data_IF_846831726468
#
_entry.id   IF_846831726468
#
_cell.length_a   1.000
_cell.length_b   1.000
_cell.length_c   1.000
_cell.angle_alpha   90.00
_cell.angle_beta   90.00
_cell.angle_gamma   90.00
#
_symmetry.space_group_name_H-M   'P 1'
#
loop_
_entity.id
_entity.type
_entity.pdbx_description
1 polymer ?
#
# COMPACT_ATOMS: atom_id res chain seq x y z
N UNK A 1 -2.47 2.63 20.49
CA UNK A 1 -3.62 1.46 20.35
C UNK A 1 -4.39 1.07 21.65
N UNK A 2 -3.62 1.53 23.18
CA UNK A 2 -4.36 1.69 24.28
C UNK A 2 -5.86 2.19 24.43
N UNK A 3 -6.75 3.32 23.82
CA UNK A 3 -7.68 3.85 24.16
C UNK A 3 -8.26 3.00 23.34
N UNK A 4 -8.42 2.27 21.81
CA UNK A 4 -9.32 1.09 21.06
C UNK A 4 -9.43 0.07 22.07
N UNK A 5 -8.03 -0.26 22.60
CA UNK A 5 -8.33 -2.06 23.15
C UNK A 5 -9.12 -1.62 24.75
N UNK A 6 -8.77 -0.47 25.10
CA UNK A 6 -9.25 -0.05 26.31
C UNK A 6 -11.31 -0.20 26.43
N UNK A 7 -11.32 0.17 25.35
CA UNK A 7 -13.03 0.39 24.89
C UNK A 7 -13.31 -1.14 24.47
N UNK A 8 -12.65 -1.95 23.79
CA UNK A 8 -12.72 -3.17 23.66
C UNK A 8 -12.84 -4.30 24.77
N UNK A 9 -11.89 -4.10 25.66
CA UNK A 9 -11.77 -4.85 27.16
C UNK A 9 -13.30 -4.54 27.65
N UNK A 10 -13.25 -3.19 27.79
CA UNK A 10 -14.57 -2.41 29.02
C UNK A 10 -16.01 -2.96 28.46
N UNK A 11 -15.91 -3.21 26.82
CA UNK A 11 -17.77 -3.37 26.24
C UNK A 11 -17.48 -5.01 25.71
N UNK A 12 -16.13 -5.89 25.22
CA UNK A 12 -16.60 -6.58 24.43
C UNK A 12 -15.52 -8.06 25.37
N UNK A 13 -14.09 -7.25 25.24
CA UNK A 13 -13.20 -8.35 25.72
C UNK A 13 -13.30 -9.10 27.09
N UNK A 14 -13.13 -8.38 28.22
CA UNK A 14 -13.76 -8.84 29.12
C UNK A 14 -14.95 -9.82 29.30
N UNK A 15 -15.97 -9.82 28.52
CA UNK A 15 -17.22 -10.88 28.10
C UNK A 15 -16.79 -12.30 27.27
N UNK A 16 -15.84 -11.61 26.50
CA UNK A 16 -15.54 -12.94 25.06
C UNK A 16 -14.25 -13.77 26.16
N UNK A 17 -13.34 -12.89 27.11
CA UNK A 17 -12.22 -13.67 27.32
C UNK A 17 -12.71 -14.20 28.98
N UNK A 18 -14.22 -14.12 29.23
CA UNK A 18 -14.47 -14.38 30.43
C UNK A 18 -15.06 -16.30 30.14
N UNK A 19 -15.44 -16.28 28.95
CA UNK A 19 -15.88 -17.73 28.23
C UNK A 19 -14.67 -19.13 28.22
N UNK A 20 -13.04 -18.06 28.52
CA UNK A 20 -11.65 -18.99 28.77
C UNK A 20 -11.68 -19.39 29.96
N UNK A 21 -11.19 -20.39 30.42
CA UNK A 21 -11.18 -20.91 31.95
C UNK A 21 -11.04 -20.24 32.85
N UNK A 22 -11.61 -20.27 34.61
CA UNK A 22 -11.25 -19.45 35.33
C UNK A 22 -9.97 -20.62 35.64
N UNK A 23 -8.46 -19.62 35.96
CA UNK A 23 -7.26 -20.53 36.68
C UNK A 23 -7.70 -20.59 38.00
N UNK A 24 -8.35 -20.30 38.46
CA UNK A 24 -8.50 -20.84 39.88
C UNK A 24 -9.62 -21.69 40.11
N UNK A 25 -10.45 -22.09 39.13
CA UNK A 25 -11.50 -23.06 39.06
C UNK A 25 -11.11 -24.31 39.82
N UNK A 26 -9.94 -25.10 39.21
CA UNK A 26 -9.47 -26.13 40.12
C UNK A 26 -9.59 -26.14 41.34
N UNK A 27 -9.59 -25.54 42.21
CA UNK A 27 -9.33 -24.79 43.81
C UNK A 27 -10.80 -24.63 44.12
N UNK A 28 -11.82 -24.36 43.18
CA UNK A 28 -13.18 -24.72 44.10
C UNK A 28 -13.81 -25.57 44.88
N UNK A 29 -13.89 -25.62 45.73
CA UNK A 29 -14.72 -26.57 46.88
C UNK A 29 -15.81 -26.71 46.55
N UNK A 30 -16.51 -28.29 46.71
CA UNK A 30 -18.07 -28.29 46.58
C UNK A 30 -18.78 -28.06 47.55
N UNK A 31 -18.36 -26.84 48.57
CA UNK A 31 -18.38 -26.79 50.18
C UNK A 31 -18.47 -25.20 50.29
N UNK A 32 -17.86 -24.57 48.73
CA UNK A 32 -17.90 -23.39 48.60
C UNK A 32 -19.44 -22.68 48.52
N UNK A 33 -20.77 -23.46 48.30
CA UNK A 33 -22.05 -22.82 47.22
C UNK A 33 -22.77 -22.25 48.53
N UNK A 34 -22.41 -22.60 49.73
CA UNK A 34 -23.17 -22.04 50.89
C UNK A 34 -22.28 -21.79 51.97
N UNK A 35 -20.79 -21.27 51.99
CA UNK A 35 -19.95 -20.58 52.92
C UNK A 35 -19.94 -19.37 53.00
N UNK A 36 -20.57 -18.62 54.01
CA UNK A 36 -20.44 -17.43 54.20
C UNK A 36 -19.42 -16.95 53.92
N UNK A 37 -19.30 -15.46 53.19
CA UNK A 37 -18.07 -15.39 52.50
C UNK A 37 -16.89 -14.65 53.29
N UNK A 38 -16.58 -15.37 54.46
CA UNK A 38 -15.53 -14.52 55.23
C UNK A 38 -14.17 -14.92 54.51
N UNK A 39 -13.87 -14.07 54.45
CA UNK A 39 -11.90 -13.87 54.46
C UNK A 39 -11.39 -14.08 55.69
N UNK A 40 -10.80 -15.37 55.64
CA UNK A 40 -9.78 -16.05 56.86
C UNK A 40 -8.92 -15.51 57.13
N UNK A 41 -8.73 -14.37 57.95
CA UNK A 41 -7.51 -13.24 58.17
C UNK A 41 -6.53 -14.16 59.51
N UNK A 42 -6.85 -15.56 59.87
CA UNK A 42 -5.94 -15.96 61.36
C UNK A 42 -4.49 -16.19 60.84
N UNK A 43 -4.23 -16.26 59.24
CA UNK A 43 -2.83 -17.20 59.08
C UNK A 43 -3.03 -16.58 57.64
N UNK A 44 -1.66 -16.38 57.61
CA UNK A 44 -0.85 -15.89 56.17
C UNK A 44 -1.66 -17.68 54.91
N UNK A 45 -1.28 -17.99 55.19
CA UNK A 45 -2.07 -19.90 54.44
C UNK A 45 -3.44 -19.56 54.55
N UNK A 46 -4.27 -19.58 55.94
CA UNK A 46 -5.54 -19.60 55.78
C UNK A 46 -6.19 -18.41 54.92
N UNK A 47 -5.44 -17.20 54.98
CA UNK A 47 -5.66 -15.99 53.77
C UNK A 47 -5.51 -16.20 52.47
N UNK A 48 -4.76 -17.14 52.16
CA UNK A 48 -4.49 -17.43 50.44
C UNK A 48 -5.29 -18.22 50.36
N UNK A 49 -5.91 -19.24 50.94
CA UNK A 49 -6.45 -20.28 50.69
C UNK A 49 -8.11 -19.59 50.44
N UNK A 50 -8.28 -18.52 51.69
CA UNK A 50 -9.88 -18.10 51.49
C UNK A 50 -9.95 -17.21 49.85
N UNK A 51 -9.18 -16.64 50.10
CA UNK A 51 -9.16 -15.53 48.63
C UNK A 51 -8.88 -16.65 47.53
N UNK A 52 -8.57 -17.74 47.71
CA UNK A 52 -8.13 -18.22 46.24
C UNK A 52 -9.33 -19.18 46.11
N UNK A 53 -10.14 -19.46 46.84
CA UNK A 53 -11.53 -19.98 46.80
C UNK A 53 -12.64 -19.03 46.25
N UNK A 54 -12.33 -17.63 46.68
CA UNK A 54 -13.34 -16.31 46.51
C UNK A 54 -13.04 -16.75 45.04
N UNK A 55 -12.24 -16.62 45.11
CA UNK A 55 -11.61 -16.00 42.92
C UNK A 55 -11.84 -17.07 42.46
N UNK A 56 -11.84 -18.33 43.12
CA UNK A 56 -12.57 -19.51 42.01
C UNK A 56 -14.10 -19.72 42.14
N UNK A 57 -14.88 -18.83 42.96
CA UNK A 57 -16.31 -19.02 42.65
C UNK A 57 -16.36 -17.72 41.97
N UNK A 58 -15.75 -16.76 41.59
CA UNK A 58 -16.24 -15.59 40.71
C UNK A 58 -16.71 -16.01 39.23
N UNK A 59 -17.40 -15.71 38.75
CA UNK A 59 -17.56 -16.22 37.47
C UNK A 59 -17.04 -15.19 36.54
N UNK A 60 -16.35 -15.50 35.37
CA UNK A 60 -15.85 -15.01 34.58
C UNK A 60 -14.96 -14.11 34.68
N UNK A 61 -13.84 -14.41 35.88
CA UNK A 61 -12.34 -14.66 35.53
C UNK A 61 -11.89 -15.08 34.65
N UNK A 62 -11.15 -14.63 33.65
CA UNK A 62 -10.46 -15.04 33.08
C UNK A 62 -8.68 -15.32 33.00
N UNK A 63 -8.55 -16.76 32.53
CA UNK A 63 -6.98 -17.10 32.63
C UNK A 63 -6.14 -15.79 31.63
N UNK A 64 -7.07 -15.28 30.92
CA UNK A 64 -6.08 -13.73 30.35
C UNK A 64 -6.80 -12.65 30.73
N UNK A 65 -5.80 -12.03 32.03
CA UNK A 65 -5.99 -10.34 31.84
C UNK A 65 -5.92 -9.56 31.32
N UNK A 66 -6.40 -8.25 31.47
CA UNK A 66 -6.26 -7.71 30.56
C UNK A 66 -4.90 -6.95 30.17
N UNK A 67 -3.78 -7.30 30.99
CA UNK A 67 -2.60 -6.65 30.97
C UNK A 67 -1.52 -8.20 30.43
N UNK A 68 -2.14 -9.29 30.29
CA UNK A 68 -1.57 -10.36 29.45
C UNK A 68 -1.02 -9.81 27.81
N UNK A 69 0.24 -10.10 27.41
CA UNK A 69 0.20 -9.83 26.25
C UNK A 69 -0.13 -10.42 25.65
N UNK A 70 -0.73 -12.25 25.75
CA UNK A 70 -1.23 -13.00 24.81
C UNK A 70 -2.87 -12.55 24.67
N UNK A 71 -3.27 -11.61 25.70
CA UNK A 71 -4.75 -11.29 25.26
C UNK A 71 -4.93 -9.61 24.59
N UNK A 72 -3.62 -9.05 24.51
CA UNK A 72 -3.47 -7.59 24.29
C UNK A 72 -3.05 -7.84 22.64
N UNK A 73 -2.32 -8.74 22.45
CA UNK A 73 -2.08 -9.12 20.98
C UNK A 73 -3.05 -9.46 20.47
N UNK A 74 -3.82 -10.79 20.81
CA UNK A 74 -4.63 -11.39 20.31
C UNK A 74 -6.03 -10.33 19.69
N UNK A 75 -6.47 -9.43 20.90
CA UNK A 75 -7.24 -8.09 21.06
C UNK A 75 -6.88 -7.31 19.60
N UNK A 76 -5.55 -6.63 19.69
CA UNK A 76 -5.51 -5.76 18.96
C UNK A 76 -5.13 -6.05 17.66
N UNK A 77 -4.57 -7.20 17.34
CA UNK A 77 -4.91 -7.93 16.08
C UNK A 77 -6.27 -7.88 15.53
N UNK A 78 -6.93 -8.38 16.17
CA UNK A 78 -8.25 -8.21 15.72
C UNK A 78 -9.20 -6.95 15.16
N UNK A 79 -8.44 -6.11 16.64
CA UNK A 79 -9.07 -4.25 16.31
C UNK A 79 -8.17 -4.15 14.95
N UNK A 80 -6.92 -4.00 14.72
CA UNK A 80 -6.91 -3.44 13.72
C UNK A 80 -7.10 -4.30 12.29
N UNK A 81 -6.97 -5.17 12.69
CA UNK A 81 -7.69 -5.70 11.33
C UNK A 81 -8.58 -5.44 10.45
N UNK A 82 -9.92 -5.59 11.80
CA UNK A 82 -10.90 -4.87 11.61
C UNK A 82 -10.79 -3.41 10.89
N UNK A 83 -10.23 -2.48 11.66
CA UNK A 83 -9.66 -1.17 11.31
C UNK A 83 -9.37 -0.84 10.05
N UNK A 84 -8.50 -1.74 9.73
CA UNK A 84 -8.32 -1.67 8.52
C UNK A 84 -9.08 -1.91 7.46
N UNK A 85 -10.30 -3.02 7.30
CA UNK A 85 -11.44 -3.04 6.72
C UNK A 85 -12.15 -2.23 6.46
N UNK A 86 -12.58 -1.43 7.51
CA UNK A 86 -12.96 -0.62 7.77
C UNK A 86 -12.71 0.76 7.09
N UNK A 87 -11.69 1.08 7.55
CA UNK A 87 -11.03 2.70 6.52
C UNK A 87 -10.99 2.07 5.23
N UNK A 88 -10.30 1.22 5.01
CA UNK A 88 -9.99 0.72 3.52
C UNK A 88 -11.34 0.46 2.69
N UNK A 89 -12.44 -0.34 3.06
CA UNK A 89 -13.43 -0.39 2.20
C UNK A 89 -14.66 1.43 2.69
N UNK A 90 -14.05 1.98 3.18
CA UNK A 90 -15.35 3.36 3.71
C UNK A 90 -14.35 3.98 2.56
N UNK A 91 -13.09 4.19 2.61
CA UNK A 91 -12.44 5.57 2.36
C UNK A 91 -12.39 5.03 0.34
N UNK A 92 -11.61 3.55 0.24
CA UNK A 92 -11.40 3.21 -1.04
C UNK A 92 -13.39 3.31 -1.88
N UNK A 93 -13.66 2.90 -1.39
CA UNK A 93 -15.03 2.75 -2.28
C UNK A 93 -15.19 4.21 -2.16
N UNK A 94 -15.81 5.39 -1.24
CA UNK A 94 -16.14 7.00 -1.44
C UNK A 94 -15.03 7.20 -2.68
N UNK A 95 -13.68 7.17 -2.90
CA UNK A 95 -12.81 7.54 -3.57
C UNK A 95 -13.37 7.15 -5.01
N UNK A 96 -13.11 5.26 -5.25
CA UNK A 96 -14.05 5.25 -6.30
C UNK A 96 -14.98 5.77 -7.19
N UNK A 97 -15.99 5.55 -6.24
CA UNK A 97 -17.84 6.04 -6.65
C UNK A 97 -17.39 7.83 -7.05
N UNK A 98 -16.93 8.79 -6.30
CA UNK A 98 -17.15 9.54 -6.18
C UNK A 98 -16.36 10.85 -6.50
N UNK A 99 -14.75 10.03 -6.93
CA UNK A 99 -13.35 10.75 -7.75
C UNK A 99 -12.91 10.49 -8.58
N UNK A 100 -13.25 9.19 -8.36
CA UNK A 100 -11.97 7.88 -9.39
C UNK A 100 -12.97 8.06 -10.87
N UNK A 101 -12.14 8.67 -11.90
CA UNK A 101 -12.70 9.00 -13.47
C UNK A 101 -12.72 7.56 -14.00
N UNK A 102 -14.14 7.03 -13.60
CA UNK A 102 -14.52 5.62 -14.86
C UNK A 102 -13.85 5.33 -16.01
N UNK A 103 -13.72 6.32 -16.75
CA UNK A 103 -13.30 6.31 -18.15
C UNK A 103 -12.03 5.77 -18.22
N UNK A 104 -11.30 5.79 -17.08
CA UNK A 104 -10.01 5.22 -17.33
C UNK A 104 -9.74 3.62 -17.25
N UNK A 105 -11.22 2.92 -16.93
CA UNK A 105 -11.38 1.43 -17.32
C UNK A 105 -11.12 1.46 -19.43
N UNK A 106 -11.21 2.55 -19.52
CA UNK A 106 -10.99 1.71 -20.85
C UNK A 106 -9.36 1.73 -21.86
N UNK A 107 -8.96 2.16 -20.85
CA UNK A 107 -7.15 2.16 -21.16
C UNK A 107 -6.90 0.97 -21.14
N UNK A 108 -5.63 0.95 -22.53
CA UNK A 108 -5.40 -0.55 -23.12
C UNK A 108 -4.49 -1.00 -22.29
N UNK A 109 -3.87 -0.63 -21.04
CA UNK A 109 -3.04 -0.82 -20.02
C UNK A 109 -3.97 -1.71 -18.44
N UNK A 110 -5.46 -0.78 -18.35
CA UNK A 110 -6.22 -1.48 -17.35
C UNK A 110 -6.81 -2.87 -17.50
N UNK A 111 -6.03 -3.26 -16.55
CA UNK A 111 -6.74 -5.00 -16.59
C UNK A 111 -8.19 -5.52 -16.38
N UNK A 112 -8.06 -6.95 -16.87
CA UNK A 112 -9.71 -7.15 -17.22
C UNK A 112 -10.17 -7.33 -15.20
N UNK A 113 -11.15 -7.36 -15.01
CA UNK A 113 -11.69 -7.14 -13.36
C UNK A 113 -10.66 -6.73 -12.28
N UNK A 114 -10.25 -5.53 -12.78
CA UNK A 114 -9.02 -4.64 -11.95
C UNK A 114 -9.38 -4.73 -10.55
N UNK A 115 -10.37 -3.84 -10.16
CA UNK A 115 -10.79 -3.41 -9.08
C UNK A 115 -11.18 -4.84 -8.32
N UNK A 116 -11.87 -6.44 -8.54
CA UNK A 116 -11.72 -7.54 -7.80
C UNK A 116 -10.33 -8.10 -7.66
N UNK A 117 -9.32 -7.63 -8.57
CA UNK A 117 -8.21 -8.55 -8.59
C UNK A 117 -7.25 -7.80 -7.35
N UNK A 118 -7.53 -6.17 -7.54
CA UNK A 118 -6.82 -5.35 -6.31
C UNK A 118 -7.10 -5.41 -4.97
N UNK A 119 -8.81 -5.51 -4.99
CA UNK A 119 -9.26 -6.20 -3.62
C UNK A 119 -9.12 -7.36 -3.19
N UNK A 120 -8.95 -8.56 -3.65
CA UNK A 120 -8.53 -9.71 -3.57
C UNK A 120 -6.79 -9.42 -2.94
N UNK A 121 -6.16 -8.96 -3.79
CA UNK A 121 -4.48 -8.99 -3.33
C UNK A 121 -4.38 -8.17 -2.25
N UNK A 122 -5.50 -7.00 -2.29
CA UNK A 122 -5.12 -6.41 -0.84
C UNK A 122 -5.82 -7.38 0.79
N UNK A 123 -6.96 -8.13 0.66
CA UNK A 123 -7.11 -8.81 1.72
C UNK A 123 -6.33 -10.17 1.50
N UNK A 124 -4.91 -10.47 0.82
CA UNK A 124 -4.31 -11.31 0.89
C UNK A 124 -3.00 -10.65 1.75
N UNK A 125 -2.85 -9.37 1.24
CA UNK A 125 -1.75 -8.95 2.15
C UNK A 125 -1.96 -8.39 3.60
N UNK A 126 -3.07 -8.05 3.72
CA UNK A 126 -3.77 -7.73 5.16
C UNK A 126 -3.32 -8.53 6.19
N UNK A 127 -3.77 -9.79 6.41
CA UNK A 127 -3.52 -10.42 7.63
C UNK A 127 -2.00 -10.62 7.98
N UNK A 128 -0.97 -10.60 7.08
CA UNK A 128 0.22 -10.83 7.27
C UNK A 128 1.23 -9.59 7.71
N UNK A 129 0.26 -8.63 6.76
CA UNK A 129 0.88 -7.09 7.20
C UNK A 129 0.35 -6.63 8.71
N UNK A 130 -0.88 -6.63 8.97
CA UNK A 130 -0.98 -6.32 10.46
C UNK A 130 -0.44 -7.42 11.29
N UNK A 131 0.17 -8.50 11.25
CA UNK A 131 1.03 -9.53 12.26
C UNK A 131 1.98 -8.83 12.19
N UNK A 132 3.11 -8.42 10.89
CA UNK A 132 3.92 -7.76 10.84
C UNK A 132 3.84 -6.40 11.41
N UNK A 133 2.92 -5.52 11.86
CA UNK A 133 2.89 -4.58 12.79
C UNK A 133 2.52 -4.84 14.09
N UNK A 134 1.78 -5.85 14.36
CA UNK A 134 1.43 -6.18 15.87
C UNK A 134 3.03 -5.84 16.82
N UNK A 135 3.58 -6.34 16.50
CA UNK A 135 4.71 -6.16 17.88
C UNK A 135 4.89 -4.44 17.91
N UNK A 136 4.54 -3.31 17.23
CA UNK A 136 4.68 -2.01 17.42
C UNK A 136 2.94 -1.60 18.10
N UNK A 137 2.10 -1.67 18.17
CA UNK A 137 1.03 -1.96 18.94
C UNK A 137 1.24 -2.48 20.05
N UNK A 138 1.45 -3.73 20.22
CA UNK A 138 1.60 -3.94 21.77
C UNK A 138 3.19 -3.33 22.80
N UNK A 139 3.97 -3.48 21.58
CA UNK A 139 4.87 -2.50 22.48
C UNK A 139 4.28 -0.71 23.18
N UNK A 140 3.43 -0.06 22.39
CA UNK A 140 2.69 1.04 22.57
C UNK A 140 1.77 0.71 23.46
N UNK A 141 1.10 0.00 23.57
CA UNK A 141 0.04 -0.36 24.41
C UNK A 141 1.18 -0.30 25.95
N UNK A 142 2.23 -1.34 25.46
CA UNK A 142 3.02 -1.70 26.70
C UNK A 142 3.97 -0.28 27.74
N UNK A 143 3.46 0.91 26.74
CA UNK A 143 4.72 2.21 26.97
C UNK A 143 5.95 2.01 26.69
N UNK A 144 6.01 0.87 25.25
CA UNK A 144 7.59 1.16 24.98
C UNK A 144 7.88 2.62 24.27
N UNK A 145 6.89 3.03 23.68
CA UNK A 145 6.62 4.57 22.58
C UNK A 145 6.91 5.14 23.61
N UNK A 146 7.10 6.41 22.76
CA UNK A 146 7.12 7.72 23.66
C UNK A 146 5.95 8.76 23.33
N UNK A 147 4.75 8.21 22.96
CA UNK A 147 3.33 8.66 22.82
C UNK A 147 3.24 9.21 24.58
N UNK A 148 2.37 10.28 24.41
CA UNK A 148 2.03 10.67 25.59
C UNK A 148 0.94 11.31 25.73
N UNK A 149 -0.17 10.75 26.71
CA UNK A 149 -1.51 11.32 26.82
C UNK A 149 -2.13 12.81 26.72
N UNK A 150 -1.65 13.35 27.59
CA UNK A 150 -1.69 14.38 27.76
C UNK A 150 -0.74 15.81 27.56
N UNK A 151 -1.22 16.54 27.61
CA UNK A 151 -0.50 17.71 26.74
C UNK A 151 0.50 18.26 27.72
N UNK A 152 0.03 17.67 29.13
CA UNK A 152 1.00 18.38 30.40
C UNK A 152 1.66 17.61 30.50
N UNK A 153 2.05 16.09 30.22
CA UNK A 153 3.18 15.26 30.10
C UNK A 153 4.22 15.24 29.04
N UNK A 154 3.19 15.82 27.73
CA UNK A 154 4.57 16.43 27.08
C UNK A 154 5.45 17.06 27.13
N UNK A 155 6.41 17.24 25.93
CA UNK A 155 7.41 18.52 26.24
C UNK A 155 6.72 19.67 26.52
N UNK A 156 7.66 20.31 27.36
CA UNK A 156 7.32 21.60 27.72
C UNK A 156 5.85 21.57 28.74
N UNK A 157 4.92 20.67 28.87
CA UNK A 157 4.00 20.45 29.95
C UNK A 157 3.90 21.36 31.52
N UNK A 158 5.28 21.09 31.77
CA UNK A 158 5.27 21.62 32.99
C UNK A 158 5.32 23.13 33.12
N UNK A 159 5.96 23.71 31.97
CA UNK A 159 5.98 25.24 31.68
C UNK A 159 4.91 25.81 31.68
N UNK A 160 3.75 24.87 30.78
CA UNK A 160 2.33 25.73 30.82
C UNK A 160 2.42 26.20 29.36
N UNK A 161 1.18 27.54 29.28
CA UNK A 161 0.94 28.30 28.38
C UNK A 161 1.04 27.89 26.96
N UNK A 162 1.89 28.66 26.14
CA UNK A 162 1.20 28.43 24.59
C UNK A 162 2.57 26.86 24.04
N UNK A 163 3.52 26.87 25.07
CA UNK A 163 4.66 26.12 24.34
C UNK A 163 4.78 24.73 24.35
N UNK A 164 3.50 23.96 25.01
CA UNK A 164 3.30 22.67 25.14
C UNK A 164 2.26 22.22 23.02
N UNK A 165 1.42 23.76 23.02
CA UNK A 165 0.89 23.48 21.41
C UNK A 165 1.57 24.21 20.82
N UNK A 166 2.85 24.58 20.82
CA UNK A 166 3.67 24.88 19.67
C UNK A 166 4.52 23.40 19.49
N UNK A 167 4.91 22.93 20.73
CA UNK A 167 5.68 22.02 20.67
C UNK A 167 4.56 20.36 19.94
N UNK A 168 3.07 20.12 19.88
CA UNK A 168 2.42 19.49 19.42
C UNK A 168 2.29 19.58 17.99
N UNK A 169 2.15 21.28 17.46
CA UNK A 169 2.33 21.49 16.38
C UNK A 169 3.41 21.44 15.74
N UNK A 170 3.93 21.59 15.71
CA UNK A 170 5.98 21.05 15.21
C UNK A 170 6.05 19.84 15.23
N UNK A 171 5.75 18.43 16.41
CA UNK A 171 5.98 17.57 16.31
C UNK A 171 5.07 16.93 15.06
N UNK A 172 3.23 16.87 15.03
CA UNK A 172 2.90 17.18 13.82
C UNK A 172 3.65 16.86 12.24
N UNK A 173 4.28 18.15 11.93
CA UNK A 173 4.70 18.67 10.73
C UNK A 173 5.79 17.91 10.87
N UNK A 174 6.86 17.73 11.77
CA UNK A 174 7.90 16.55 11.44
C UNK A 174 8.01 15.74 11.56
N UNK A 175 6.26 15.05 12.12
CA UNK A 175 6.13 13.71 11.57
C UNK A 175 6.11 13.43 10.41
N UNK A 176 5.11 14.07 9.73
CA UNK A 176 5.18 14.10 8.39
C UNK A 176 6.19 13.98 7.35
N UNK A 177 7.24 15.26 7.75
CA UNK A 177 8.62 15.42 7.05
C UNK A 177 9.63 14.32 7.44
N UNK A 178 9.78 13.95 8.61
CA UNK A 178 10.39 12.51 8.66
C UNK A 178 10.01 11.35 7.95
N UNK A 179 8.81 10.76 8.48
CA UNK A 179 7.89 10.08 7.90
C UNK A 179 8.32 9.66 6.16
N UNK A 180 8.08 10.97 5.40
CA UNK A 180 8.05 10.73 4.15
C UNK A 180 9.43 10.86 3.63
N UNK A 181 11.19 11.17 4.29
CA UNK A 181 11.90 10.95 4.21
C UNK A 181 12.21 9.71 4.24
N UNK A 182 12.01 8.65 5.49
CA UNK A 182 12.42 7.37 5.57
C UNK A 182 11.18 6.81 4.47
N UNK A 183 10.28 7.04 4.02
CA UNK A 183 9.74 6.28 3.18
C UNK A 183 9.91 6.63 1.79
N UNK A 184 10.26 7.80 1.36
CA UNK A 184 11.11 8.14 -0.09
C UNK A 184 12.50 7.02 -0.18
N UNK A 185 13.17 6.80 0.90
CA UNK A 185 14.14 6.11 0.73
C UNK A 185 13.97 4.59 1.17
N UNK A 186 12.68 4.02 1.64
CA UNK A 186 12.13 2.77 1.53
C UNK A 186 11.87 2.28 -0.16
N UNK A 187 10.83 2.84 -0.45
CA UNK A 187 10.43 3.13 -1.59
C UNK A 187 11.30 3.17 -2.84
N UNK A 188 12.62 4.03 -3.02
CA UNK A 188 13.09 4.10 -3.86
C UNK A 188 14.25 2.56 -3.85
N UNK A 189 14.20 2.36 -2.59
CA UNK A 189 15.49 1.27 -2.38
C UNK A 189 14.39 -0.25 -3.07
N UNK A 190 13.30 -0.22 -2.90
CA UNK A 190 11.94 -1.00 -3.15
C UNK A 190 12.22 -1.40 -4.63
N UNK A 191 12.62 0.12 -5.69
CA UNK A 191 12.73 -0.25 -6.83
C UNK A 191 14.34 -0.82 -7.37
N UNK A 192 15.25 -1.04 -6.19
CA UNK A 192 16.37 -2.04 -7.01
C UNK A 192 15.62 -3.20 -7.71
N UNK A 193 16.25 -3.95 -8.85
CA UNK A 193 16.05 -4.94 -9.37
C UNK A 193 15.67 -6.15 -8.55
N UNK A 194 16.31 -6.00 -7.84
CA UNK A 194 16.21 -7.67 -6.34
C UNK A 194 15.10 -7.19 -5.82
N UNK A 195 14.68 -6.24 -4.75
CA UNK A 195 13.81 -5.77 -4.25
C UNK A 195 12.21 -5.77 -4.87
N UNK A 196 12.30 -4.87 -6.31
CA UNK A 196 11.38 -4.55 -7.01
C UNK A 196 10.88 -5.58 -7.51
N UNK A 197 11.50 -6.93 -7.73
CA UNK A 197 11.19 -8.10 -8.57
C UNK A 197 10.66 -8.49 -7.63
N UNK A 198 10.78 -8.72 -6.41
CA UNK A 198 10.30 -9.84 -5.33
C UNK A 198 9.37 -9.15 -4.91
N UNK A 199 8.99 -7.66 -4.39
CA UNK A 199 7.92 -6.91 -3.42
C UNK A 199 7.46 -5.89 -4.16
N UNK A 200 7.93 -5.04 -5.18
CA UNK A 200 7.09 -3.72 -5.46
C UNK A 200 6.62 -3.91 -6.56
N UNK A 201 6.75 -4.88 -7.50
CA UNK A 201 6.57 -5.63 -8.81
C UNK A 201 5.39 -5.95 -9.10
N UNK A 202 4.64 -6.88 -7.85
CA UNK A 202 2.98 -6.73 -7.60
C UNK A 202 2.29 -5.66 -7.28
N UNK A 203 3.00 -4.45 -7.20
CA UNK A 203 2.24 -3.21 -6.37
C UNK A 203 2.16 -2.67 -8.21
N UNK A 204 3.23 -2.59 -8.80
CA UNK A 204 3.36 -1.66 -9.78
C UNK A 204 2.67 -2.50 -11.52
N UNK A 205 2.01 -3.49 -10.90
CA UNK A 205 1.00 -4.06 -12.18
C UNK A 205 -0.02 -3.38 -12.30
N UNK A 206 -0.13 -2.79 -11.52
CA UNK A 206 -1.51 -1.88 -11.43
C UNK A 206 -1.09 -0.51 -12.21
N UNK A 207 -0.92 -0.44 -13.45
CA UNK A 207 -0.31 0.70 -14.59
C UNK A 207 -1.56 2.34 -14.58
N UNK A 208 -2.61 1.79 -14.30
CA UNK A 208 -3.53 2.68 -14.23
C UNK A 208 -4.18 2.02 -12.75
N UNK A 209 -3.81 2.64 -11.63
CA UNK A 209 -4.45 2.18 -10.44
C UNK A 209 -5.59 2.36 -10.25
N UNK A 210 -6.72 1.85 -9.49
CA UNK A 210 -7.92 2.75 -8.94
C UNK A 210 -7.65 2.68 -7.10
N UNK A 211 -8.02 3.45 -6.83
CA UNK A 211 -7.87 3.59 -4.91
C UNK A 211 -8.19 2.28 -4.18
N UNK A 212 -8.36 1.40 -4.81
CA UNK A 212 -8.26 -0.45 -3.89
C UNK A 212 -6.96 -0.55 -4.27
N UNK A 213 -6.20 -0.08 -4.86
CA UNK A 213 -4.48 -0.64 -5.61
C UNK A 213 -3.93 -0.30 -4.60
N UNK A 214 -4.54 1.09 -3.50
CA UNK A 214 -3.42 1.59 -2.78
C UNK A 214 -2.70 0.44 -1.76
N UNK A 215 -3.35 -0.65 -1.28
CA UNK A 215 -2.84 -1.91 -0.48
C UNK A 215 -2.38 -3.06 -1.01
N UNK A 216 -2.91 -2.67 -2.50
CA UNK A 216 -2.75 -4.01 -3.47
C UNK A 216 -1.40 -4.44 -3.86
N UNK A 217 -0.57 -4.78 -2.54
CA UNK A 217 0.84 -5.11 -2.98
C UNK A 217 1.38 -6.35 -2.33
N UNK A 218 2.48 -6.25 -2.22
CA UNK A 218 3.38 -7.70 -0.94
C UNK A 218 3.14 -7.41 0.29
N UNK A 219 2.99 -8.26 1.22
CA UNK A 219 2.86 -7.71 2.38
C UNK A 219 4.20 -7.24 2.95
N UNK A 220 4.91 -7.71 3.20
CA UNK A 220 6.41 -6.96 3.49
C UNK A 220 7.04 -5.64 2.58
N UNK A 221 6.21 -5.30 1.29
CA UNK A 221 6.43 -3.91 0.61
C UNK A 221 5.53 -2.99 1.60
N UNK A 222 4.38 -3.57 2.32
CA UNK A 222 3.23 -2.43 2.81
C UNK A 222 3.87 -2.13 4.09
N UNK A 223 4.46 -3.28 4.71
CA UNK A 223 5.32 -2.95 6.19
C UNK A 223 6.58 -2.52 6.26
N UNK A 224 7.56 -2.55 5.12
CA UNK A 224 8.56 -1.77 5.05
C UNK A 224 8.27 -0.21 4.71
N UNK A 225 6.86 -0.04 4.06
CA UNK A 225 6.60 1.40 4.20
C UNK A 225 6.32 2.27 5.15
N UNK A 226 5.39 1.24 5.74
CA UNK A 226 4.65 1.81 7.17
C UNK A 226 5.63 1.88 8.42
N UNK A 227 6.69 1.08 8.61
CA UNK A 227 7.83 1.15 9.37
C UNK A 227 8.13 2.28 9.82
N UNK A 228 8.39 3.38 9.16
CA UNK A 228 8.23 5.08 9.43
C UNK A 228 7.04 5.63 10.21
N UNK A 229 6.02 5.40 10.10
CA UNK A 229 5.09 5.70 10.61
C UNK A 229 4.92 5.33 12.29
N UNK A 230 5.51 4.05 12.27
CA UNK A 230 5.54 3.53 13.89
C UNK A 230 7.26 3.76 14.71
N UNK A 231 7.77 3.48 13.37
CA UNK A 231 9.42 3.84 14.34
C UNK A 231 9.37 5.44 14.92
N UNK A 232 8.62 6.09 14.45
CA UNK A 232 8.60 7.81 14.71
C UNK A 232 8.18 7.70 16.30
N UNK A 233 7.18 6.69 16.81
CA UNK A 233 7.20 7.10 17.90
C UNK A 233 7.56 6.43 19.05
N UNK A 234 8.71 5.84 18.33
CA UNK A 234 9.67 5.26 19.38
C UNK A 234 11.01 6.13 19.58
N UNK A 235 11.10 7.13 18.43
CA UNK A 235 11.94 8.39 18.47
C UNK A 235 11.70 9.52 19.13
N UNK A 236 10.44 9.61 19.12
CA UNK A 236 9.95 11.25 19.01
C UNK A 236 8.82 10.97 20.58
N UNK A 237 8.62 11.88 21.13
CA UNK A 237 7.40 12.19 21.87
C UNK A 237 6.15 12.99 20.87
N UNK A 238 5.11 12.24 20.87
CA UNK A 238 4.00 12.52 20.35
C UNK A 238 2.85 12.65 20.85
N UNK A 239 1.68 13.76 21.39
CA UNK A 239 0.82 13.53 21.37
C UNK A 239 -0.31 12.37 20.82
N UNK A 240 -0.25 11.34 21.78
CA UNK A 240 -1.23 10.24 21.51
C UNK A 240 -2.28 10.47 20.66
N UNK A 241 -3.41 11.12 20.63
CA UNK A 241 -4.57 11.77 19.99
C UNK A 241 -4.63 12.38 18.62
N UNK A 242 -2.89 12.97 18.44
CA UNK A 242 -2.60 13.87 17.47
C UNK A 242 -2.01 12.52 16.39
N UNK A 243 -1.27 11.88 17.33
CA UNK A 243 -0.59 10.56 16.09
C UNK A 243 -1.98 9.63 15.74
N UNK A 244 -3.11 9.59 16.59
CA UNK A 244 -4.05 8.64 15.46
C UNK A 244 -4.99 9.10 14.44
N UNK A 245 -4.83 10.75 14.72
CA UNK A 245 -5.12 11.61 13.24
C UNK A 245 -4.23 11.60 12.66
N UNK A 246 -3.06 11.44 12.42
CA UNK A 246 -1.73 11.40 11.67
C UNK A 246 -1.73 10.23 10.65
N UNK A 247 -2.02 9.02 11.88
CA UNK A 247 -2.40 8.11 10.95
C UNK A 247 -3.10 7.88 10.19
N UNK A 248 -4.53 7.71 10.09
CA UNK A 248 -5.63 8.37 9.99
C UNK A 248 -5.60 8.74 8.86
N UNK A 249 -4.90 10.37 8.51
CA UNK A 249 -4.33 10.94 7.44
C UNK A 249 -3.21 10.39 6.38
N UNK A 250 -2.42 9.71 6.90
CA UNK A 250 -1.50 8.73 6.30
C UNK A 250 -1.83 7.76 5.93
N UNK A 251 -2.88 7.11 6.37
CA UNK A 251 -4.18 5.92 5.10
C UNK A 251 -4.88 6.50 4.62
N UNK A 252 -5.56 7.64 4.70
CA UNK A 252 -6.26 8.05 3.21
C UNK A 252 -5.37 9.31 2.17
N UNK A 253 -4.13 9.52 2.90
CA UNK A 253 -3.67 9.88 1.73
C UNK A 253 -3.29 8.92 0.74
N UNK A 254 -2.60 7.51 1.42
CA UNK A 254 -1.80 6.74 0.48
C UNK A 254 -3.40 6.41 -0.56
N UNK A 255 -4.78 6.24 -0.13
CA UNK A 255 -5.98 5.97 -0.82
C UNK A 255 -5.84 6.93 -1.83
N UNK A 256 -5.91 8.21 -1.51
CA UNK A 256 -6.15 9.27 -2.79
C UNK A 256 -5.22 9.37 -3.70
N UNK A 257 -3.96 8.91 -3.24
CA UNK A 257 -2.90 9.25 -4.20
C UNK A 257 -2.79 8.35 -5.42
N UNK A 258 -3.44 6.94 -5.53
CA UNK A 258 -4.33 5.76 -6.17
C UNK A 258 -5.32 6.21 -7.09
N UNK A 259 -6.34 7.21 -7.10
CA UNK A 259 -7.21 7.65 -7.73
C UNK A 259 -6.76 8.04 -9.58
N UNK A 260 -5.56 8.03 -10.12
CA UNK A 260 -5.04 8.50 -11.17
C UNK A 260 -5.59 9.70 -11.71
N UNK A 261 -5.82 10.53 -10.98
CA UNK A 261 -6.20 11.80 -11.25
C UNK A 261 -5.01 13.03 -11.34
N UNK A 262 -5.08 13.52 -12.68
CA UNK A 262 -4.07 14.10 -13.50
C UNK A 262 -4.45 15.87 -13.23
N UNK A 263 -4.35 16.23 -11.83
CA UNK A 263 -4.51 17.23 -11.42
C UNK A 263 -2.78 18.38 -11.72
N UNK A 264 -2.63 19.00 -13.06
CA UNK A 264 -1.66 19.56 -13.51
C UNK A 264 -1.46 21.35 -13.49
N UNK A 265 -0.72 21.81 -13.29
CA UNK A 265 -0.46 22.90 -13.22
C UNK A 265 -0.85 24.07 -12.27
N UNK A 266 -1.02 23.19 -10.92
CA UNK A 266 -1.30 23.85 -9.85
C UNK A 266 -0.43 23.76 -9.09
N UNK A 267 0.24 24.82 -8.60
CA UNK A 267 1.22 25.71 -8.10
C UNK A 267 1.89 24.94 -6.34
N UNK A 268 0.40 23.98 -6.41
CA UNK A 268 1.05 22.84 -5.24
C UNK A 268 1.89 21.74 -5.59
N UNK A 269 1.82 21.47 -6.81
CA UNK A 269 2.34 20.52 -7.16
C UNK A 269 4.01 20.30 -7.17
N UNK A 270 4.12 21.67 -7.18
CA UNK A 270 5.86 21.61 -6.56
C UNK A 270 6.10 21.77 -5.13
N UNK A 271 5.24 21.13 -4.50
CA UNK A 271 5.50 21.18 -3.30
C UNK A 271 4.77 19.91 -2.64
N UNK A 272 3.63 19.17 -3.11
CA UNK A 272 3.11 18.40 -2.86
C UNK A 272 3.02 17.01 -3.97
N UNK A 273 2.98 15.71 -3.52
CA UNK A 273 3.18 14.45 -4.01
C UNK A 273 1.92 14.33 -4.33
N UNK A 274 0.86 14.97 -4.92
CA UNK A 274 -0.12 14.14 -4.94
C UNK A 274 -0.70 12.85 -5.84
N UNK A 275 -1.99 12.53 -6.51
CA UNK A 275 -2.24 11.42 -7.23
C UNK A 275 -0.97 11.98 -9.02
N UNK A 276 -1.25 12.88 -9.21
CA UNK A 276 -0.92 12.95 -10.76
C UNK A 276 0.50 12.16 -10.73
N UNK A 277 1.58 12.91 -9.40
CA UNK A 277 2.92 12.05 -9.37
C UNK A 277 3.07 10.58 -9.10
N UNK A 278 1.86 10.44 -8.18
CA UNK A 278 1.91 9.20 -8.27
C UNK A 278 1.92 8.23 -9.26
N UNK A 279 0.75 8.78 -10.39
CA UNK A 279 0.32 8.14 -11.41
C UNK A 279 1.57 8.11 -12.76
N UNK A 280 2.38 9.00 -12.54
CA UNK A 280 3.47 9.33 -13.32
C UNK A 280 4.75 8.25 -12.44
N UNK A 281 4.81 8.13 -11.15
CA UNK A 281 5.36 6.91 -10.94
C UNK A 281 5.59 5.64 -11.36
N UNK A 282 3.46 4.91 -11.58
CA UNK A 282 3.43 3.88 -11.96
C UNK A 282 3.32 3.50 -12.90
N UNK A 283 3.16 4.99 -14.28
CA UNK A 283 3.65 4.87 -15.56
C UNK A 283 5.65 4.84 -15.68
N UNK A 284 5.76 5.34 -15.09
CA UNK A 284 7.70 5.35 -15.54
C UNK A 284 8.81 4.42 -14.14
N UNK A 285 7.74 3.99 -13.28
CA UNK A 285 8.50 3.73 -12.37
C UNK A 285 9.62 4.00 -11.60
N UNK A 286 10.35 5.65 -12.22
CA UNK A 286 11.69 5.64 -11.68
C UNK A 286 11.94 7.32 -10.97
N UNK A 287 10.77 8.25 -10.93
CA UNK A 287 10.35 9.33 -10.50
C UNK A 287 9.40 9.12 -9.21
N UNK A 288 9.33 10.60 -8.27
CA UNK A 288 8.56 10.59 -7.52
C UNK A 288 8.13 9.76 -6.58
N UNK A 289 9.00 9.12 -5.64
CA UNK A 289 9.00 8.40 -5.25
C UNK A 289 8.50 8.70 -3.71
N UNK A 290 8.09 10.17 -3.29
CA UNK A 290 7.79 10.74 -2.40
C UNK A 290 6.08 10.33 -1.76
N UNK A 291 5.82 10.04 -0.28
CA UNK A 291 4.71 10.02 0.26
C UNK A 291 3.84 11.26 -0.10
N UNK A 292 3.77 12.02 0.78
CA UNK A 292 3.11 13.49 0.33
C UNK A 292 4.03 14.74 0.03
N UNK A 293 5.27 14.34 -0.05
CA UNK A 293 6.07 16.00 -0.75
C UNK A 293 7.15 15.52 -1.62
N UNK A 294 7.51 16.90 -2.58
CA UNK A 294 8.05 16.35 -3.48
C UNK A 294 9.82 16.41 -3.38
N UNK A 295 9.79 17.33 -1.88
CA UNK A 295 11.58 17.57 -1.36
C UNK A 295 12.58 17.14 -2.00
N UNK A 296 12.71 15.51 -1.21
CA UNK A 296 13.00 14.59 -1.26
C UNK A 296 13.42 14.06 -2.80
N UNK A 297 12.19 13.86 -3.46
CA UNK A 297 12.79 13.65 -4.90
C UNK A 297 13.13 14.73 -5.81
N UNK A 298 13.33 16.05 -5.14
CA UNK A 298 14.00 17.42 -5.84
C UNK A 298 15.19 17.11 -5.44
N UNK A 299 15.44 16.91 -4.38
CA UNK A 299 16.68 17.06 -3.93
C UNK A 299 17.57 16.00 -4.63
N UNK A 300 17.17 14.63 -4.48
CA UNK A 300 17.80 13.52 -4.81
C UNK A 300 17.77 13.46 -6.16
N UNK A 301 17.13 13.81 -7.20
CA UNK A 301 16.87 13.83 -8.63
C UNK A 301 15.92 12.81 -9.04
N UNK A 302 14.51 12.49 -8.13
CA UNK A 302 13.89 11.60 -8.89
C UNK A 302 12.28 12.72 -9.22
N UNK A 303 12.35 14.16 -9.26
CA UNK A 303 11.18 14.86 -9.56
C UNK A 303 10.86 14.77 -10.83
N UNK A 304 10.04 14.17 -10.79
CA UNK A 304 9.11 14.55 -12.31
C UNK A 304 7.67 15.66 -11.95
N UNK A 305 7.88 16.49 -12.77
CA UNK A 305 6.35 17.52 -12.70
C UNK A 305 5.27 16.78 -13.79
N UNK A 306 4.54 16.69 -12.64
CA UNK A 306 2.90 16.37 -13.61
C UNK A 306 2.47 17.18 -14.74
N UNK A 307 2.44 16.79 -16.01
CA UNK A 307 2.05 17.89 -17.40
C UNK A 307 0.67 17.21 -17.59
N UNK A 308 0.10 18.04 -18.41
CA UNK A 308 -0.75 17.49 -19.18
C UNK A 308 -0.98 16.37 -19.95
N UNK A 309 0.31 16.60 -20.86
CA UNK A 309 0.73 15.64 -21.97
C UNK A 309 0.94 14.05 -21.43
N UNK A 310 1.28 13.90 -19.97
CA UNK A 310 1.31 12.63 -19.60
C UNK A 310 -0.05 11.96 -19.19
N UNK A 311 -1.10 12.67 -19.19
CA UNK A 311 -2.09 12.17 -19.19
C UNK A 311 -2.86 10.80 -19.41
N UNK A 312 -2.74 9.98 -18.61
CA UNK A 312 -3.30 8.34 -19.39
C UNK A 312 -4.98 8.74 -20.02
N UNK A 313 -5.59 9.76 -19.61
CA UNK A 313 -7.26 9.97 -20.66
C UNK A 313 -6.75 10.53 -21.90
N UNK A 314 -5.84 10.81 -21.99
CA UNK A 314 -5.54 11.48 -23.64
C UNK A 314 -5.64 9.97 -24.39
N UNK A 315 -4.75 8.70 -23.93
CA UNK A 315 -5.21 7.91 -24.77
C UNK A 315 -6.37 7.02 -24.12
N UNK A 316 -7.13 7.18 -23.69
CA UNK A 316 -8.53 6.91 -23.76
C UNK A 316 -9.39 7.42 -24.70
N UNK A 317 -9.29 9.13 -24.50
CA UNK A 317 -10.18 9.53 -25.39
C UNK A 317 -9.76 9.02 -26.89
N UNK A 318 -8.60 9.28 -27.31
CA UNK A 318 -8.39 8.79 -28.57
C UNK A 318 -8.96 7.48 -28.99
N UNK A 319 -8.98 6.57 -28.01
CA UNK A 319 -9.42 5.40 -28.23
C UNK A 319 -10.88 5.69 -28.30
N UNK A 320 -11.80 6.25 -28.04
CA UNK A 320 -13.35 6.23 -28.02
C UNK A 320 -13.30 7.02 -29.37
N UNK A 321 -12.62 8.30 -29.64
CA UNK A 321 -12.95 8.93 -30.91
C UNK A 321 -12.64 7.68 -32.12
N UNK A 322 -11.14 7.16 -31.71
CA UNK A 322 -11.41 6.23 -32.96
C UNK A 322 -12.66 5.34 -33.39
N UNK A 323 -13.29 4.53 -32.10
CA UNK A 323 -13.87 3.69 -32.07
C UNK A 323 -15.56 4.52 -32.56
N UNK A 324 -15.66 5.34 -32.32
CA UNK A 324 -17.07 6.34 -32.70
C UNK A 324 -16.80 6.33 -34.31
N UNK A 325 -15.64 6.75 -34.65
CA UNK A 325 -15.29 7.11 -36.27
C UNK A 325 -15.29 5.98 -37.17
N UNK A 326 -14.74 4.81 -36.67
CA UNK A 326 -15.19 3.39 -37.32
C UNK A 326 -16.74 2.97 -37.09
N UNK A 327 -17.42 3.38 -35.82
CA UNK A 327 -19.02 2.85 -36.00
C UNK A 327 -19.78 3.49 -37.21
N UNK A 328 -19.12 4.95 -37.13
CA UNK A 328 -20.11 5.98 -38.34
C UNK A 328 -19.06 5.47 -39.56
N UNK A 329 -18.58 4.97 -39.56
CA UNK A 329 -17.95 4.32 -40.99
C UNK A 329 -18.87 2.99 -41.58
N UNK A 330 -18.75 2.15 -40.61
CA UNK A 330 -19.65 1.21 -40.38
C UNK A 330 -21.32 1.01 -41.02
N UNK A 331 -21.82 2.16 -40.37
CA UNK A 331 -22.87 2.54 -40.61
C UNK A 331 -23.26 2.93 -42.08
N UNK A 332 -22.64 3.84 -41.92
CA UNK A 332 -22.49 4.50 -43.55
C UNK A 332 -22.14 3.47 -44.76
N UNK A 333 -21.19 2.48 -44.44
CA UNK A 333 -21.40 1.47 -45.29
C UNK A 333 -22.39 0.59 -45.36
N UNK A 334 -22.91 0.06 -44.52
CA UNK A 334 -24.67 -0.53 -44.60
C UNK A 334 -25.42 0.07 -44.89
N UNK A 335 -25.26 1.53 -44.72
CA UNK A 335 -26.88 2.18 -45.57
C UNK A 335 -26.72 2.33 -47.15
N UNK A 336 -25.23 2.15 -47.64
CA UNK A 336 -25.54 2.32 -49.01
C UNK A 336 -25.22 1.00 -49.91
N UNK A 337 -25.42 -0.15 -48.87
CA UNK A 337 -26.15 -1.55 -49.38
C UNK A 337 -27.53 -2.02 -49.39
N UNK A 338 -27.97 -0.71 -48.80
CA UNK A 338 -29.61 -0.83 -49.35
C UNK A 338 -29.97 -1.60 -50.68
N UNK A 339 -30.61 -2.61 -50.95
CA UNK A 339 -30.92 -2.86 -52.36
C UNK A 339 -32.36 -2.04 -52.85
N UNK A 340 -32.34 -1.27 -53.79
CA UNK A 340 -33.28 -1.18 -53.85
C UNK A 340 -34.41 -2.12 -54.74
N UNK A 341 -35.87 -1.52 -54.00
CA UNK A 341 -37.38 -2.42 -54.02
C UNK A 341 -37.36 -2.72 -55.62
N UNK A 342 -37.05 -4.07 -56.43
CA UNK A 342 -38.05 -4.74 -57.75
C UNK A 342 -38.10 -5.91 -57.06
N UNK A 343 -39.30 -6.25 -57.93
CA UNK A 343 -40.30 -7.37 -57.58
C UNK A 343 -39.39 -8.83 -57.52
N UNK A 344 -40.05 -9.96 -57.00
CA UNK A 344 -40.20 -11.17 -56.81
C UNK A 344 -38.98 -11.82 -58.09
N UNK A 345 -38.65 -12.69 -57.84
CA UNK A 345 -38.24 -14.63 -58.31
C UNK A 345 -37.32 -14.99 -56.82
N UNK A 346 -38.17 -16.38 -57.69
CA UNK A 346 -37.82 -17.67 -56.16
C UNK A 346 -36.17 -18.41 -56.05
N UNK A 347 -36.05 -19.05 -54.74
CA UNK A 347 -34.80 -20.10 -54.80
C UNK A 347 -33.56 -20.18 -54.96
N UNK A 348 -32.84 -19.67 -54.06
CA UNK A 348 -31.70 -20.95 -53.72
C UNK A 348 -30.97 -20.73 -52.88
N UNK A 349 -30.83 -21.73 -51.77
CA UNK A 349 -29.10 -21.97 -50.92
C UNK A 349 -27.71 -21.47 -51.07
N UNK A 350 -27.29 -20.66 -49.82
CA UNK A 350 -26.23 -21.01 -49.22
C UNK A 350 -25.88 -20.61 -48.10
N UNK A 351 -25.30 -21.58 -47.04
CA UNK A 351 -24.81 -21.04 -45.84
C UNK A 351 -23.60 -20.49 -45.81
N UNK A 352 -23.72 -19.52 -44.42
CA UNK A 352 -22.19 -18.70 -44.51
C UNK A 352 -21.32 -19.20 -42.99
N UNK A 353 -20.87 -19.21 -42.64
CA UNK A 353 -20.17 -19.31 -41.47
C UNK A 353 -19.79 -17.85 -41.03
N UNK A 354 -20.32 -17.42 -39.73
CA UNK A 354 -19.74 -16.33 -38.82
C UNK A 354 -18.06 -16.74 -38.50
N UNK A 355 -16.95 -15.84 -38.79
CA UNK A 355 -15.85 -15.35 -38.10
C UNK A 355 -15.43 -13.75 -37.97
N UNK A 356 -15.85 -14.23 -36.52
CA UNK A 356 -15.48 -12.64 -35.80
C UNK A 356 -14.14 -12.53 -35.53
N UNK A 357 -13.69 -11.49 -36.04
CA UNK A 357 -12.14 -10.94 -36.12
C UNK A 357 -12.22 -10.31 -34.88
N UNK A 358 -11.17 -10.80 -33.73
CA UNK A 358 -11.24 -9.68 -32.70
C UNK A 358 -9.80 -9.47 -33.10
N UNK A 359 -10.03 -7.85 -33.03
CA UNK A 359 -8.61 -7.68 -33.32
C UNK A 359 -8.05 -6.63 -32.09
N UNK A 360 -6.98 -7.95 -31.49
CA UNK A 360 -6.00 -6.99 -30.94
C UNK A 360 -5.28 -5.83 -31.40
N UNK A 361 -5.54 -4.61 -30.10
CA UNK A 361 -4.55 -3.54 -30.70
C UNK A 361 -3.58 -3.03 -29.21
N UNK A 362 -1.97 -3.34 -30.09
CA UNK A 362 -0.78 -2.91 -29.46
C UNK A 362 -0.83 -1.91 -29.35
N UNK A 363 -0.98 -0.88 -28.58
CA UNK A 363 -0.05 0.81 -27.96
C UNK A 363 0.87 0.87 -28.70
N UNK A 364 1.23 2.10 -28.94
CA UNK A 364 2.81 2.90 -29.61
C UNK A 364 3.42 2.95 -28.34
N UNK A 365 4.50 2.19 -28.99
CA UNK A 365 6.01 2.42 -27.92
C UNK A 365 6.32 4.28 -26.96
N UNK A 366 6.43 4.47 -25.88
CA UNK A 366 6.60 5.59 -25.57
C UNK A 366 8.24 5.33 -25.35
N UNK A 367 9.09 6.26 -25.79
CA UNK A 367 10.49 6.07 -25.49
C UNK A 367 11.13 6.12 -24.01
N UNK A 368 11.50 5.02 -23.39
CA UNK A 368 12.28 4.93 -22.44
C UNK A 368 13.18 6.54 -22.57
N UNK A 369 13.27 7.25 -21.54
CA UNK A 369 14.67 8.32 -21.45
C UNK A 369 15.54 7.53 -20.87
N UNK A 370 16.87 6.98 -21.32
CA UNK A 370 17.89 6.55 -20.53
C UNK A 370 18.05 7.19 -19.10
N UNK A 371 17.93 6.11 -18.19
CA UNK A 371 18.60 6.51 -16.91
C UNK A 371 19.64 6.22 -16.40
N UNK A 372 20.53 5.70 -17.13
CA UNK A 372 21.86 5.11 -17.03
C UNK A 372 21.67 3.83 -16.05
N UNK A 373 20.55 2.84 -15.98
CA UNK A 373 20.89 1.78 -15.37
C UNK A 373 21.04 0.76 -16.67
N UNK A 374 21.58 0.09 -17.11
CA UNK A 374 21.84 -0.74 -18.83
C UNK A 374 20.58 -1.24 -18.80
N UNK A 375 20.84 -1.93 -20.06
CA UNK A 375 19.51 -2.50 -20.59
C UNK A 375 19.49 -3.93 -20.08
N UNK A 376 17.98 -4.59 -20.59
CA UNK A 376 18.00 -5.57 -20.37
C UNK A 376 18.71 -6.89 -20.86
N UNK A 377 19.62 -6.04 -21.58
CA UNK A 377 20.70 -7.54 -22.28
C UNK A 377 22.25 -7.76 -21.53
N UNK A 378 22.38 -6.90 -20.86
CA UNK A 378 23.64 -7.21 -19.89
C UNK A 378 23.12 -7.54 -18.86
N UNK A 379 21.85 -8.10 -18.64
CA UNK A 379 21.35 -8.98 -16.77
C UNK A 379 21.21 -11.02 -17.18
N UNK A 380 21.38 -11.02 -18.72
CA UNK A 380 21.89 -12.47 -18.65
C UNK A 380 20.32 -13.56 -18.39
N UNK A 381 18.80 -12.70 -18.60
CA UNK A 381 17.99 -14.01 -18.77
C UNK A 381 17.77 -14.38 -20.07
N UNK A 382 17.91 -15.38 -19.47
CA UNK A 382 16.90 -16.50 -20.93
C UNK A 382 15.75 -17.19 -20.60
N UNK A 383 14.80 -16.37 -21.01
CA UNK A 383 13.65 -17.43 -20.77
C UNK A 383 13.36 -18.58 -21.21
N UNK A 384 12.37 -19.41 -20.24
CA UNK A 384 11.84 -20.46 -20.35
C UNK A 384 10.89 -20.48 -21.68
N UNK A 385 11.30 -20.98 -22.85
CA UNK A 385 10.38 -21.02 -23.77
C UNK A 385 10.13 -22.58 -24.19
N UNK A 386 9.30 -22.99 -24.20
CA UNK A 386 8.36 -24.72 -24.21
C UNK A 386 9.49 -25.94 -25.64
N UNK A 387 9.84 -26.39 -25.23
CA UNK A 387 10.09 -27.37 -25.92
C UNK A 387 10.06 -27.64 -27.45
N UNK A 388 10.31 -28.26 -27.99
CA UNK A 388 9.63 -29.11 -29.68
C UNK A 388 11.33 -29.44 -30.11
N UNK A 389 11.41 -30.78 -30.38
CA UNK A 389 12.45 -31.23 -30.91
C UNK A 389 12.75 -31.42 -32.49
N UNK A 390 13.87 -30.54 -33.53
CA UNK A 390 13.71 -31.46 -34.39
C UNK A 390 15.76 -31.58 -34.58
N UNK A 391 16.37 -32.52 -35.00
CA UNK A 391 17.18 -33.31 -35.13
C UNK A 391 18.56 -31.92 -35.97
N UNK A 392 19.94 -32.00 -35.50
CA UNK A 392 21.21 -32.74 -36.28
C UNK A 392 21.32 -32.06 -37.57
N UNK A 393 22.17 -31.20 -37.86
CA UNK A 393 23.20 -31.40 -38.70
C UNK A 393 25.12 -31.00 -38.09
N UNK A 394 26.07 -31.07 -38.35
CA UNK A 394 27.23 -30.83 -37.92
C UNK A 394 28.08 -30.28 -39.40
N UNK A 395 29.04 -29.53 -39.18
CA UNK A 395 29.75 -28.62 -39.46
C UNK A 395 30.89 -28.01 -39.13
N UNK A 396 32.19 -28.48 -38.99
CA UNK A 396 33.59 -27.61 -38.51
C UNK A 396 33.85 -26.67 -39.87
N UNK A 397 34.06 -25.64 -39.30
CA UNK A 397 35.23 -24.88 -39.75
C UNK A 397 35.94 -23.76 -39.27
N UNK A 398 36.94 -23.72 -39.01
CA UNK A 398 38.02 -22.76 -38.46
C UNK A 398 38.06 -21.00 -38.63
N UNK A 399 38.87 -20.05 -37.90
CA UNK A 399 38.09 -18.73 -37.38
C UNK A 399 39.23 -17.82 -38.21
N UNK A 400 39.17 -16.86 -38.53
CA UNK A 400 39.67 -15.21 -38.52
C UNK A 400 39.05 -13.99 -38.44
N UNK A 401 39.48 -12.87 -38.43
CA UNK A 401 40.92 -12.81 -37.66
C UNK A 401 40.26 -11.52 -36.61
N UNK A 402 40.79 -10.97 -35.86
CA UNK A 402 40.47 -9.62 -34.90
C UNK A 402 41.01 -8.36 -35.23
N UNK A 403 40.22 -7.57 -35.27
CA UNK A 403 40.37 -5.89 -35.18
C UNK A 403 40.27 -5.58 -34.01
N UNK A 404 41.43 -5.23 -33.96
CA UNK A 404 41.45 -4.09 -32.71
C UNK A 404 41.47 -2.60 -32.75
N UNK A 405 40.34 -2.19 -32.54
CA UNK A 405 40.23 -0.72 -32.24
C UNK A 405 40.77 0.16 -30.54
N UNK A 406 42.13 0.62 -31.07
CA UNK A 406 42.45 1.32 -29.89
C UNK A 406 41.38 2.39 -30.18
N UNK A 407 40.12 3.19 -29.02
CA UNK A 407 39.77 4.21 -28.55
C UNK A 407 40.83 5.04 -27.47
N UNK A 408 41.27 6.15 -28.07
CA UNK A 408 42.14 6.98 -27.09
C UNK A 408 41.10 7.49 -25.64
N UNK A 409 41.13 7.35 -24.65
CA UNK A 409 40.50 7.97 -23.60
C UNK A 409 41.34 9.52 -23.24
N UNK A 410 40.66 10.17 -23.90
CA UNK A 410 41.37 11.78 -23.73
C UNK A 410 40.53 12.55 -22.10
N UNK A 411 41.16 12.22 -20.86
CA UNK A 411 40.53 12.51 -20.06
C UNK A 411 41.30 14.32 -19.86
N UNK A 412 39.96 15.47 -19.52
CA UNK A 412 40.75 16.34 -19.25
C UNK A 412 40.84 17.06 -17.63
N UNK A 413 41.85 17.23 -17.47
CA UNK A 413 42.82 17.63 -16.43
C UNK A 413 41.91 18.58 -15.73
N UNK A 414 41.37 18.58 -14.43
CA UNK A 414 41.26 19.95 -13.74
C UNK A 414 42.57 20.52 -12.65
N UNK A 415 43.10 20.94 -13.01
CA UNK A 415 44.22 21.91 -12.15
C UNK A 415 43.41 22.73 -10.83
N UNK A 416 43.96 22.46 -9.54
CA UNK A 416 43.15 23.37 -8.71
C UNK A 416 43.51 24.52 -8.48
N UNK A 417 42.63 25.37 -7.74
CA UNK A 417 43.09 26.41 -7.23
C UNK A 417 42.69 26.76 -5.46
N UNK A 418 43.49 27.06 -5.05
CA UNK A 418 43.68 27.52 -3.10
C UNK A 418 42.24 28.16 -3.09
N UNK A 419 41.89 27.83 -1.72
CA UNK A 419 41.73 28.98 -0.75
C UNK A 419 41.97 29.99 -0.88
N UNK A 420 41.17 31.06 -0.28
CA UNK A 420 41.43 32.53 0.64
C UNK A 420 39.96 32.29 1.52
N UNK A 421 40.17 32.53 3.25
CA UNK A 421 39.78 32.89 4.38
C UNK A 421 38.90 32.80 4.54
#
# INVERSE_FOLDING_TARGET
MDIPLHYFDEYVGDTLYSYLDNPFAKFASPLAANATKVLDLSSTRAAVSSVTQLLAAVPGLSSLPRDSIVRQSISLYGLTYLGILVLYFSVATFSYYFIFDHRMKLHPRYLPDQVRKEINYSLEAFPILDLLTLPWFVGDVRGWSMLYDTVAEGPFGERGGALPWVYMAFSAVFFLWFTDFCIYWVHRWLHIPFLYKRLHKPHHKWIIPTPYASHAFHPVDGYLQSVPYHFACYLFPIHKYMFIGLFSFVNLWSIFIHDSDMLCDHPLEHYVNGPAHHTLHHIYFTCNYGQYFVWADKYFGSFRVPAKVDDPLIAVLAAIEKKKVLDAVAVTASASTRPSPTPSASNSDRSSRDASMEAVIKAPGMKRIDSGLGSETELGLRGSGTSSKASSIKGDDEPAPVVEIQETKTRPRREGLRARK
#
